data_IF_535681385804
#
_entry.id   IF_535681385804
#
_cell.length_a   1.000
_cell.length_b   1.000
_cell.length_c   1.000
_cell.angle_alpha   90.00
_cell.angle_beta   90.00
_cell.angle_gamma   90.00
#
_symmetry.space_group_name_H-M   'P 1'
#
loop_
_entity.id
_entity.type
_entity.pdbx_description
1 polymer ?
#
# COMPACT_ATOMS: atom_id res chain seq x y z
N UNK A 1 -12.02 2.40 17.45
CA UNK A 1 -12.23 3.75 16.67
C UNK A 1 -13.65 3.94 16.25
N UNK A 2 -14.18 5.15 16.26
CA UNK A 2 -15.51 4.81 15.93
C UNK A 2 -14.96 5.65 14.28
N UNK A 3 -15.80 4.60 12.84
CA UNK A 3 -15.77 4.75 11.67
C UNK A 3 -15.94 5.89 10.60
N UNK A 4 -14.57 7.08 10.11
CA UNK A 4 -14.99 8.44 9.93
C UNK A 4 -15.68 7.97 8.42
N UNK A 5 -16.94 8.36 7.80
CA UNK A 5 -17.49 8.66 6.56
C UNK A 5 -17.16 9.71 5.55
N UNK A 6 -16.48 10.28 4.82
CA UNK A 6 -16.90 11.92 3.88
C UNK A 6 -17.42 11.45 2.92
N UNK A 7 -18.66 12.20 2.22
CA UNK A 7 -19.60 11.95 1.77
C UNK A 7 -18.99 13.17 0.44
N UNK A 8 -19.00 12.96 0.05
CA UNK A 8 -18.54 13.50 -1.99
C UNK A 8 -19.93 13.81 -2.43
N UNK A 9 -20.83 14.84 -2.43
CA UNK A 9 -21.84 15.12 -3.55
C UNK A 9 -21.93 16.34 -4.26
N UNK A 10 -22.74 16.96 -4.90
CA UNK A 10 -22.94 17.86 -5.63
C UNK A 10 -24.65 18.57 -4.75
N UNK A 11 -24.61 19.88 -4.90
CA UNK A 11 -25.49 20.38 -4.42
C UNK A 11 -26.79 19.89 -4.27
N UNK A 12 -27.34 19.67 -5.74
CA UNK A 12 -28.43 19.12 -6.16
C UNK A 12 -28.63 17.22 -5.55
N UNK A 13 -27.63 16.89 -4.67
CA UNK A 13 -27.97 15.61 -4.47
C UNK A 13 -28.10 15.67 -3.28
N UNK A 14 -27.92 16.64 -2.02
CA UNK A 14 -27.71 17.17 -0.62
C UNK A 14 -29.26 16.33 -0.28
N UNK A 15 -30.14 15.81 -0.15
CA UNK A 15 -31.34 14.85 0.26
C UNK A 15 -30.89 13.80 0.09
N UNK A 16 -30.11 13.26 -1.03
CA UNK A 16 -29.75 11.60 -0.64
C UNK A 16 -28.20 11.31 -0.20
N UNK A 17 -27.75 12.59 -0.13
CA UNK A 17 -25.91 12.48 0.79
C UNK A 17 -26.91 12.14 2.21
N UNK A 18 -27.35 13.50 2.96
CA UNK A 18 -28.27 13.26 3.77
C UNK A 18 -28.66 11.84 4.51
N UNK A 19 -29.38 11.26 3.30
CA UNK A 19 -30.14 10.68 4.06
C UNK A 19 -28.96 9.30 4.36
N UNK A 20 -28.07 9.16 3.21
CA UNK A 20 -27.34 8.28 3.70
C UNK A 20 -26.26 8.25 4.80
N UNK A 21 -25.79 9.76 4.78
CA UNK A 21 -25.34 10.55 6.54
C UNK A 21 -25.99 9.76 7.67
N UNK A 22 -27.24 9.91 7.47
CA UNK A 22 -28.20 9.72 8.75
C UNK A 22 -28.22 8.09 8.87
N UNK A 23 -27.81 7.53 7.75
CA UNK A 23 -28.05 6.00 8.53
C UNK A 23 -26.33 5.64 8.95
N UNK A 24 -25.17 6.40 8.12
CA UNK A 24 -24.32 5.78 8.91
C UNK A 24 -23.73 6.30 10.00
N UNK A 25 -24.32 7.43 10.77
CA UNK A 25 -24.61 8.32 11.57
C UNK A 25 -25.28 6.32 12.60
N UNK A 26 -26.82 6.44 12.22
CA UNK A 26 -27.39 5.75 13.36
C UNK A 26 -26.28 4.14 13.21
N UNK A 27 -25.43 4.01 12.70
CA UNK A 27 -24.22 2.79 12.38
C UNK A 27 -23.05 2.94 13.60
N UNK A 28 -23.14 4.40 14.29
CA UNK A 28 -22.02 4.68 15.18
C UNK A 28 -20.39 5.39 14.43
N UNK A 29 -21.30 5.67 13.14
CA UNK A 29 -20.45 6.56 11.98
C UNK A 29 -19.84 7.93 12.35
N UNK A 30 -18.41 8.77 12.42
CA UNK A 30 -18.51 10.13 12.47
C UNK A 30 -18.86 10.37 10.68
N UNK A 31 -19.77 11.37 10.70
CA UNK A 31 -19.94 11.36 9.32
C UNK A 31 -19.28 13.14 8.99
N UNK A 32 -18.40 13.70 7.37
CA UNK A 32 -18.36 15.16 7.43
C UNK A 32 -19.28 14.63 6.14
N UNK A 33 -19.86 15.59 5.30
CA UNK A 33 -20.53 16.03 4.20
C UNK A 33 -19.70 17.17 3.95
N UNK A 34 -19.42 17.39 2.21
CA UNK A 34 -18.71 18.20 1.59
C UNK A 34 -19.97 18.96 1.78
N UNK A 35 -18.89 20.45 1.13
CA UNK A 35 -19.43 21.67 1.41
C UNK A 35 -19.10 22.64 0.92
N UNK A 36 -19.44 24.01 0.57
CA UNK A 36 -19.11 25.10 0.54
C UNK A 36 -17.65 25.63 1.25
N UNK A 37 -18.02 25.30 2.63
CA UNK A 37 -17.17 25.21 3.24
C UNK A 37 -15.80 24.68 3.36
N UNK A 38 -15.34 23.94 2.20
CA UNK A 38 -14.28 23.21 1.80
C UNK A 38 -13.97 23.33 0.38
N UNK A 39 -14.82 24.59 -0.57
CA UNK A 39 -14.74 24.51 -1.60
C UNK A 39 -14.59 26.17 -1.74
N UNK A 40 -13.20 26.04 -1.68
CA UNK A 40 -12.20 27.18 -1.91
C UNK A 40 -10.49 26.71 -2.12
N UNK A 41 -10.32 27.71 -2.61
CA UNK A 41 -8.36 27.54 -3.23
C UNK A 41 -7.78 27.30 -2.07
N UNK A 42 -8.10 28.60 -1.10
CA UNK A 42 -7.61 28.39 -0.06
C UNK A 42 -7.41 27.47 1.44
N UNK A 43 -8.96 26.52 1.18
CA UNK A 43 -9.08 25.32 1.69
C UNK A 43 -8.71 24.47 1.11
N UNK A 44 -7.97 24.36 0.53
CA UNK A 44 -7.84 22.94 -0.73
C UNK A 44 -7.15 21.70 0.44
N UNK A 45 -5.72 22.56 1.17
CA UNK A 45 -4.67 21.86 2.33
C UNK A 45 -6.16 21.22 3.06
N UNK A 46 -6.87 21.93 3.62
CA UNK A 46 -7.79 21.17 4.50
C UNK A 46 -9.24 20.34 4.30
N UNK A 47 -9.47 20.39 3.08
CA UNK A 47 -10.28 19.66 2.41
C UNK A 47 -9.38 18.08 1.66
N UNK A 48 -7.94 18.06 1.83
CA UNK A 48 -7.25 17.41 1.45
C UNK A 48 -7.18 16.02 2.78
N UNK A 49 -6.91 17.29 3.68
CA UNK A 49 -6.78 16.71 5.06
C UNK A 49 -7.67 16.20 5.64
N UNK A 50 -8.92 16.58 5.36
CA UNK A 50 -10.35 16.24 6.18
C UNK A 50 -10.76 14.44 5.40
N UNK A 51 -10.62 14.58 3.81
CA UNK A 51 -11.10 13.61 3.13
C UNK A 51 -9.76 12.46 3.22
N UNK A 52 -8.08 12.93 3.51
CA UNK A 52 -7.59 11.83 3.55
C UNK A 52 -7.43 10.93 4.70
N UNK A 53 -7.96 12.08 6.13
CA UNK A 53 -7.60 11.07 7.33
C UNK A 53 -9.19 10.31 7.83
N UNK A 54 -10.31 10.05 6.78
CA UNK A 54 -11.71 9.29 6.51
C UNK A 54 -11.14 8.37 6.54
N UNK A 55 -12.55 7.25 6.76
CA UNK A 55 -11.92 5.82 6.60
C UNK A 55 -12.68 5.50 5.53
N UNK A 56 -13.75 6.25 5.32
CA UNK A 56 -14.19 5.61 3.87
C UNK A 56 -14.72 6.78 3.20
N UNK A 57 -14.54 7.47 1.49
CA UNK A 57 -15.41 8.25 0.93
C UNK A 57 -16.35 7.39 0.19
N UNK A 58 -18.08 8.02 0.18
CA UNK A 58 -19.08 7.77 -0.26
C UNK A 58 -19.78 9.19 -1.14
N UNK A 59 -18.97 8.64 -2.56
CA UNK A 59 -19.79 9.53 -3.48
C UNK A 59 -21.00 9.00 -3.88
N UNK A 60 -21.81 10.47 -4.13
CA UNK A 60 -23.29 10.40 -4.45
C UNK A 60 -23.15 10.97 -6.19
N UNK A 61 -23.22 9.67 -7.10
CA UNK A 61 -23.21 9.98 -8.35
C UNK A 61 -23.83 9.96 -9.20
N UNK A 62 -24.41 11.38 -9.86
CA UNK A 62 -25.45 11.99 -10.61
C UNK A 62 -25.07 12.96 -11.56
N UNK A 63 -25.50 13.04 -12.86
CA UNK A 63 -25.15 14.24 -13.52
C UNK A 63 -24.10 15.23 -12.85
N UNK A 64 -24.89 16.04 -12.08
CA UNK A 64 -24.75 17.20 -11.21
C UNK A 64 -22.97 16.92 -10.64
N UNK A 65 -23.02 15.38 -10.26
CA UNK A 65 -21.28 15.05 -9.36
C UNK A 65 -19.91 15.27 -10.71
N UNK A 66 -20.54 14.45 -11.54
CA UNK A 66 -20.30 14.58 -12.90
C UNK A 66 -19.49 16.17 -13.41
N UNK A 67 -20.36 17.17 -13.37
CA UNK A 67 -19.84 18.39 -14.14
C UNK A 67 -19.20 19.33 -13.05
N UNK A 68 -19.02 18.42 -11.67
CA UNK A 68 -18.48 19.39 -10.56
C UNK A 68 -16.56 18.97 -10.49
N UNK A 69 -16.27 20.08 -10.83
CA UNK A 69 -14.98 20.56 -10.26
C UNK A 69 -14.03 19.95 -9.15
N UNK A 70 -14.75 20.38 -8.10
CA UNK A 70 -14.77 20.14 -6.84
C UNK A 70 -14.93 18.53 -6.42
N UNK A 71 -15.94 18.09 -6.98
CA UNK A 71 -15.92 16.35 -6.44
C UNK A 71 -14.56 15.72 -7.05
N UNK A 72 -14.29 16.38 -7.97
CA UNK A 72 -13.49 15.31 -8.87
C UNK A 72 -12.09 15.53 -8.09
N UNK A 73 -11.92 16.77 -7.57
CA UNK A 73 -10.74 16.70 -6.64
C UNK A 73 -10.97 16.37 -5.14
N UNK A 74 -11.76 15.99 -4.66
CA UNK A 74 -12.64 15.47 -3.07
C UNK A 74 -11.90 13.63 -3.82
N UNK A 75 -12.18 13.18 -4.92
CA UNK A 75 -12.12 11.89 -5.19
C UNK A 75 -10.65 11.38 -5.63
N UNK A 76 -10.11 12.58 -5.84
CA UNK A 76 -8.28 12.26 -6.43
C UNK A 76 -8.06 12.55 -5.25
N UNK A 77 -8.11 13.60 -3.68
CA UNK A 77 -7.44 13.51 -2.75
C UNK A 77 -7.93 12.24 -2.16
N UNK A 78 -9.15 11.36 -2.15
CA UNK A 78 -9.19 10.37 -1.00
C UNK A 78 -8.66 9.17 -2.03
N UNK A 79 -8.14 8.75 -3.24
CA UNK A 79 -7.50 8.15 -4.05
C UNK A 79 -5.94 8.64 -3.96
N UNK A 80 -5.47 9.70 -3.69
CA UNK A 80 -3.96 9.62 -3.17
C UNK A 80 -3.61 9.69 -2.01
N UNK A 81 -4.53 9.18 -1.12
CA UNK A 81 -4.75 8.78 0.32
C UNK A 81 -5.08 7.93 0.73
N UNK A 82 -5.03 6.34 -0.54
CA UNK A 82 -5.58 5.09 -0.29
C UNK A 82 -7.11 4.63 -0.05
N UNK A 83 -7.58 6.10 0.15
CA UNK A 83 -9.02 5.77 1.25
C UNK A 83 -9.79 5.28 0.45
N UNK A 84 -10.74 4.44 0.28
CA UNK A 84 -12.28 3.74 -0.49
C UNK A 84 -12.54 4.71 -0.60
N UNK A 85 -13.48 4.39 -2.27
CA UNK A 85 -14.17 5.35 -2.31
C UNK A 85 -15.47 4.85 -2.94
N UNK A 86 -17.26 4.50 -2.54
CA UNK A 86 -17.79 3.54 -2.53
C UNK A 86 -18.92 5.06 -3.12
N UNK A 87 -19.32 4.17 -4.83
CA UNK A 87 -19.90 5.05 -5.34
C UNK A 87 -21.62 4.43 -5.24
N UNK A 88 -22.29 5.34 -4.83
CA UNK A 88 -23.63 5.57 -4.69
C UNK A 88 -24.33 6.28 -6.03
N UNK A 89 -25.31 5.59 -6.79
CA UNK A 89 -25.59 6.08 -7.67
C UNK A 89 -27.06 6.82 -8.01
N UNK A 90 -26.91 7.99 -7.94
CA UNK A 90 -28.32 8.75 -7.45
C UNK A 90 -29.07 9.46 -8.55
N UNK A 91 -27.94 9.49 -9.85
CA UNK A 91 -28.54 9.82 -11.44
C UNK A 91 -28.58 8.68 -12.45
N UNK A 92 -28.78 9.12 -13.45
CA UNK A 92 -27.87 8.38 -14.98
C UNK A 92 -26.17 8.97 -14.87
N UNK A 93 -25.55 8.20 -15.01
CA UNK A 93 -24.11 8.85 -15.85
C UNK A 93 -23.48 8.29 -17.20
N UNK A 94 -23.22 9.07 -17.56
CA UNK A 94 -22.93 9.46 -19.13
C UNK A 94 -21.76 8.35 -19.34
N UNK A 95 -22.11 7.53 -20.56
CA UNK A 95 -20.90 6.69 -20.21
C UNK A 95 -19.60 6.86 -20.98
N UNK A 96 -19.09 8.23 -21.00
CA UNK A 96 -17.77 9.26 -21.31
C UNK A 96 -17.60 9.92 -19.51
N UNK A 97 -18.49 9.25 -18.59
CA UNK A 97 -18.07 10.32 -17.41
C UNK A 97 -16.69 9.62 -16.62
N UNK A 98 -15.91 10.72 -16.32
CA UNK A 98 -14.85 10.64 -15.71
C UNK A 98 -14.78 9.66 -14.06
N UNK A 99 -16.18 9.59 -13.85
CA UNK A 99 -16.36 8.57 -11.92
C UNK A 99 -16.31 7.23 -13.09
N UNK A 100 -17.00 7.21 -14.02
CA UNK A 100 -16.62 5.59 -14.63
C UNK A 100 -14.73 5.25 -15.19
N UNK A 101 -14.19 6.42 -15.70
CA UNK A 101 -13.06 6.22 -15.93
C UNK A 101 -11.99 6.17 -15.03
N UNK A 102 -12.75 6.29 -13.57
CA UNK A 102 -11.78 6.65 -12.37
C UNK A 102 -11.62 5.84 -11.03
N UNK A 103 -13.06 5.23 -11.37
CA UNK A 103 -13.72 4.79 -10.17
C UNK A 103 -14.28 3.06 -10.47
N UNK A 104 -14.44 2.02 -9.90
CA UNK A 104 -15.35 0.73 -10.41
C UNK A 104 -16.79 1.25 -10.07
N UNK A 105 -17.18 1.01 -10.68
CA UNK A 105 -18.50 1.19 -10.58
C UNK A 105 -19.49 0.02 -11.69
N UNK A 106 -18.82 -1.43 -11.57
CA UNK A 106 -19.88 -2.13 -12.06
C UNK A 106 -20.59 -3.04 -11.03
N UNK A 107 -20.49 -2.30 -9.92
CA UNK A 107 -21.50 -2.80 -9.02
C UNK A 107 -22.18 -1.87 -7.91
N UNK A 108 -22.65 -0.69 -8.49
CA UNK A 108 -23.23 0.48 -8.07
C UNK A 108 -24.21 0.37 -7.02
N UNK A 109 -24.32 0.93 -5.85
CA UNK A 109 -25.21 1.08 -5.17
C UNK A 109 -26.50 1.56 -5.67
N UNK A 110 -27.75 1.21 -5.83
CA UNK A 110 -28.51 2.09 -6.26
C UNK A 110 -29.63 3.11 -5.64
N UNK A 111 -29.53 4.42 -6.14
CA UNK A 111 -30.42 5.11 -5.01
C UNK A 111 -31.29 6.42 -5.80
N UNK A 112 -31.44 5.69 -7.04
CA UNK A 112 -32.29 6.46 -8.05
C UNK A 112 -33.44 6.11 -7.74
N UNK A 113 -34.17 5.43 -6.89
CA UNK A 113 -35.42 5.10 -6.89
C UNK A 113 -35.62 5.27 -5.26
N UNK A 114 -34.64 6.39 -4.29
CA UNK A 114 -34.66 6.59 -3.43
C UNK A 114 -33.74 5.92 -2.35
N UNK A 115 -33.65 6.40 -0.83
CA UNK A 115 -33.03 6.29 0.34
C UNK A 115 -33.69 4.83 0.77
N UNK A 116 -33.90 3.78 0.16
CA UNK A 116 -34.48 2.64 0.77
C UNK A 116 -33.82 1.94 1.78
N UNK A 117 -34.38 1.45 2.96
CA UNK A 117 -32.98 0.58 3.93
C UNK A 117 -31.92 -0.68 3.32
N UNK A 118 -32.66 -0.98 2.22
CA UNK A 118 -31.75 -2.10 1.64
C UNK A 118 -30.47 -1.36 0.93
N UNK A 119 -30.80 -0.37 0.27
CA UNK A 119 -29.55 0.66 -0.41
C UNK A 119 -28.84 0.81 0.54
N UNK A 120 -29.32 1.54 1.45
CA UNK A 120 -28.47 1.89 2.80
C UNK A 120 -27.60 1.31 3.46
N UNK A 121 -28.25 0.25 3.74
CA UNK A 121 -27.47 -1.60 4.47
C UNK A 121 -26.48 -1.81 3.44
N UNK A 122 -26.57 -1.67 2.01
CA UNK A 122 -25.50 -1.90 1.34
C UNK A 122 -24.61 -1.07 1.14
N UNK A 123 -24.56 0.25 1.64
CA UNK A 123 -23.55 1.18 1.85
C UNK A 123 -22.61 0.86 2.92
N UNK A 124 -23.41 0.41 4.10
CA UNK A 124 -22.86 0.03 5.14
C UNK A 124 -21.58 -1.05 5.20
N UNK A 125 -22.33 -2.53 4.58
CA UNK A 125 -22.04 -3.41 4.51
C UNK A 125 -20.93 -3.65 3.71
N UNK A 126 -20.49 -2.55 2.31
CA UNK A 126 -19.59 -2.70 1.84
C UNK A 126 -18.77 -1.74 2.33
N UNK A 127 -18.84 -0.67 3.50
CA UNK A 127 -17.70 0.27 4.09
C UNK A 127 -17.33 -0.08 4.91
N UNK A 128 -18.03 -1.39 5.71
CA UNK A 128 -17.42 -2.32 6.70
C UNK A 128 -16.05 -3.24 6.05
N UNK A 129 -16.77 -4.16 4.97
CA UNK A 129 -16.12 -5.26 4.17
C UNK A 129 -14.79 -4.43 4.23
N UNK A 130 -14.77 -2.93 3.86
CA UNK A 130 -13.48 -2.52 3.29
C UNK A 130 -12.85 -2.00 4.76
N UNK A 131 -13.53 -2.24 5.34
CA UNK A 131 -12.48 -1.60 6.77
C UNK A 131 -12.16 -2.91 7.55
N UNK A 132 -12.58 -4.03 6.85
CA UNK A 132 -11.96 -5.25 8.04
C UNK A 132 -11.25 -6.05 7.00
N UNK A 133 -9.85 -5.59 6.75
CA UNK A 133 -9.27 -5.48 5.45
C UNK A 133 -7.54 -5.56 6.37
N UNK A 134 -6.86 -6.65 5.72
CA UNK A 134 -5.44 -6.36 5.67
C UNK A 134 -4.96 -5.32 5.56
N UNK A 135 -3.24 -5.12 6.07
CA UNK A 135 -2.85 -3.53 6.01
C UNK A 135 -1.45 -3.58 5.03
N UNK A 136 -1.91 -2.48 4.34
CA UNK A 136 -0.82 -2.21 3.03
C UNK A 136 0.35 -1.80 3.69
N UNK A 137 1.58 -2.32 3.47
CA UNK A 137 2.84 -1.72 4.17
C UNK A 137 3.66 -1.06 2.98
N UNK A 138 3.87 -0.10 2.22
CA UNK A 138 4.98 -0.01 1.74
C UNK A 138 6.74 0.07 2.22
N UNK A 139 7.39 -0.43 1.73
CA UNK A 139 8.70 -0.16 2.05
C UNK A 139 9.66 0.11 1.09
N UNK A 140 9.66 1.66 1.67
CA UNK A 140 10.23 2.90 0.82
C UNK A 140 11.14 3.68 1.26
N UNK A 141 12.18 3.57 0.48
CA UNK A 141 13.66 4.65 0.70
C UNK A 141 14.34 5.17 -0.93
N UNK A 142 14.49 6.57 -0.64
CA UNK A 142 14.83 6.88 -1.99
C UNK A 142 16.55 6.83 -2.20
N UNK A 143 17.24 6.38 -0.86
CA UNK A 143 18.64 5.64 -0.76
C UNK A 143 18.76 4.66 -1.10
N UNK A 144 19.27 3.60 -2.41
CA UNK A 144 19.62 2.35 -2.50
C UNK A 144 20.36 1.70 -1.66
N UNK A 145 20.39 0.05 -1.84
CA UNK A 145 21.46 -0.70 -0.71
C UNK A 145 20.82 -0.58 0.92
N UNK A 146 19.85 0.00 1.34
CA UNK A 146 19.49 0.08 2.59
C UNK A 146 18.89 -1.33 3.18
N UNK A 147 18.54 -1.93 2.32
CA UNK A 147 17.68 -3.54 2.49
C UNK A 147 16.72 -3.70 2.62
N UNK A 148 15.71 -2.40 1.85
CA UNK A 148 13.92 -2.49 1.31
C UNK A 148 13.66 -3.97 1.52
N UNK A 149 14.02 -4.57 0.14
CA UNK A 149 13.69 -5.94 -0.53
C UNK A 149 14.27 -7.30 0.63
N UNK A 150 15.40 -7.12 1.47
CA UNK A 150 15.40 -7.89 2.13
C UNK A 150 15.12 -7.72 3.49
N UNK A 151 14.67 -6.56 4.02
CA UNK A 151 13.48 -6.94 5.31
C UNK A 151 12.22 -6.85 5.02
N UNK A 152 11.95 -6.43 3.78
CA UNK A 152 10.51 -6.72 2.95
C UNK A 152 10.45 -8.22 3.10
N UNK A 153 11.25 -8.93 2.67
CA UNK A 153 10.95 -10.73 2.43
C UNK A 153 11.41 -11.13 4.29
N UNK A 154 12.05 -10.52 5.16
CA UNK A 154 12.25 -10.98 5.97
C UNK A 154 11.95 -10.44 7.43
N UNK A 155 10.96 -9.38 7.15
CA UNK A 155 10.49 -8.85 8.22
C UNK A 155 9.19 -9.03 8.24
N UNK A 156 8.73 -10.09 7.05
CA UNK A 156 7.35 -10.63 6.99
C UNK A 156 7.31 -11.57 7.21
N UNK A 157 8.40 -12.43 6.83
CA UNK A 157 8.08 -13.84 6.76
C UNK A 157 8.80 -13.95 8.25
N UNK A 158 8.66 -13.29 9.20
CA UNK A 158 9.38 -13.72 10.43
C UNK A 158 7.49 -13.38 10.96
N UNK A 159 6.54 -12.79 10.83
CA UNK A 159 5.19 -12.08 10.54
C UNK A 159 4.58 -13.44 10.35
N UNK A 160 5.05 -14.10 9.48
CA UNK A 160 4.13 -15.36 9.05
C UNK A 160 5.25 -16.57 9.90
N UNK A 161 5.76 -16.76 10.04
CA UNK A 161 6.33 -18.09 11.05
C UNK A 161 5.68 -18.09 12.12
N UNK A 162 6.05 -16.45 13.05
CA UNK A 162 6.03 -16.47 14.54
C UNK A 162 4.47 -16.21 14.77
N UNK A 163 3.94 -16.21 13.83
CA UNK A 163 2.54 -15.39 14.62
C UNK A 163 1.47 -15.54 13.56
N UNK A 164 2.00 -16.50 12.37
CA UNK A 164 0.79 -17.11 11.44
C UNK A 164 -0.11 -16.15 10.95
N UNK A 165 0.64 -15.03 9.92
CA UNK A 165 -0.15 -13.89 9.77
C UNK A 165 -0.22 -14.41 8.42
N UNK A 166 -1.24 -14.06 7.74
CA UNK A 166 -1.34 -14.27 6.08
C UNK A 166 -0.61 -12.92 5.53
N UNK A 167 0.63 -13.16 4.38
CA UNK A 167 0.83 -11.89 3.76
C UNK A 167 0.88 -12.17 2.30
N UNK A 168 0.83 -10.91 2.09
CA UNK A 168 0.56 -10.62 -0.09
C UNK A 168 2.11 -10.16 -0.08
N UNK A 169 2.84 -10.11 -1.00
CA UNK A 169 4.09 -9.21 -1.36
C UNK A 169 3.72 -8.85 -2.53
N UNK A 170 4.07 -7.22 -3.17
CA UNK A 170 4.18 -6.97 -4.31
C UNK A 170 5.50 -6.08 -4.47
N UNK A 171 6.09 -7.01 -5.91
CA UNK A 171 7.08 -6.63 -6.02
C UNK A 171 7.29 -5.63 -7.17
N UNK A 172 7.60 -4.44 -6.86
CA UNK A 172 7.24 -3.13 -8.05
C UNK A 172 8.43 -2.53 -8.34
N UNK A 173 9.52 -2.92 -8.08
CA UNK A 173 10.70 -2.39 -8.24
C UNK A 173 10.97 -2.99 -9.87
N UNK A 174 11.28 -2.39 -10.97
CA UNK A 174 12.47 -3.26 -12.04
C UNK A 174 13.30 -4.00 -12.14
N UNK A 175 14.20 -4.04 -10.93
CA UNK A 175 15.06 -5.30 -10.64
C UNK A 175 14.42 -6.05 -10.13
N UNK A 176 13.30 -6.28 -9.86
CA UNK A 176 12.48 -7.47 -9.17
C UNK A 176 13.17 -8.16 -8.24
N UNK A 177 13.98 -7.12 -7.17
CA UNK A 177 14.51 -8.29 -6.25
C UNK A 177 13.98 -9.15 -4.86
N UNK A 178 12.73 -9.17 -4.92
CA UNK A 178 12.02 -9.27 -4.22
C UNK A 178 11.68 -10.79 -4.71
N UNK A 179 11.36 -10.68 -6.24
CA UNK A 179 11.07 -12.05 -7.07
C UNK A 179 11.70 -12.82 -7.08
N UNK A 180 13.41 -12.22 -7.43
CA UNK A 180 14.77 -13.10 -7.63
C UNK A 180 15.02 -13.94 -6.09
N UNK A 181 14.42 -12.98 -5.48
CA UNK A 181 14.79 -13.45 -3.55
C UNK A 181 14.04 -15.22 -3.43
N UNK A 182 13.17 -14.86 -3.96
CA UNK A 182 11.56 -16.36 -3.79
C UNK A 182 11.78 -17.11 -4.84
N UNK A 183 11.79 -16.69 -5.96
CA UNK A 183 11.59 -17.52 -7.14
C UNK A 183 12.73 -17.72 -7.90
N UNK A 184 12.83 -19.54 -8.45
CA UNK A 184 13.86 -19.96 -9.12
C UNK A 184 14.15 -18.59 -10.07
N UNK A 185 14.75 -18.77 -11.31
CA UNK A 185 14.91 -18.59 -12.72
C UNK A 185 14.32 -19.32 -13.69
N UNK A 186 13.57 -20.56 -13.42
CA UNK A 186 12.81 -20.99 -14.06
C UNK A 186 11.45 -21.01 -13.86
N UNK A 187 11.07 -20.78 -12.84
CA UNK A 187 9.53 -19.73 -12.25
C UNK A 187 9.37 -18.29 -12.69
N UNK A 188 10.36 -17.75 -12.19
CA UNK A 188 10.44 -16.14 -12.87
C UNK A 188 10.26 -16.46 -14.76
N UNK A 189 10.83 -17.17 -15.15
CA UNK A 189 10.72 -17.22 -17.00
C UNK A 189 9.48 -17.27 -17.02
N UNK A 190 8.92 -18.57 -16.56
CA UNK A 190 7.42 -19.19 -16.49
C UNK A 190 6.57 -17.91 -16.60
N UNK A 191 7.02 -17.08 -15.25
CA UNK A 191 5.81 -16.03 -14.69
C UNK A 191 5.61 -15.06 -16.06
N UNK A 192 6.59 -15.01 -16.37
CA UNK A 192 6.95 -13.11 -17.46
C UNK A 192 7.10 -13.53 -19.26
N UNK A 193 6.70 -15.36 -19.20
CA UNK A 193 6.01 -15.40 -20.52
C UNK A 193 4.74 -15.54 -20.52
N UNK A 194 4.30 -15.42 -19.75
CA UNK A 194 2.83 -15.84 -19.40
C UNK A 194 2.10 -14.56 -19.59
N UNK A 195 2.75 -13.30 -19.00
CA UNK A 195 2.17 -12.05 -18.38
C UNK A 195 1.54 -12.38 -17.23
N UNK A 196 1.95 -13.26 -16.45
CA UNK A 196 1.20 -13.10 -14.76
C UNK A 196 2.25 -12.33 -13.89
N UNK A 197 3.03 -11.18 -14.62
CA UNK A 197 3.77 -10.34 -13.43
C UNK A 197 2.84 -9.16 -13.33
N UNK A 198 3.52 -8.48 -12.19
CA UNK A 198 2.85 -6.67 -12.35
C UNK A 198 2.99 -6.27 -13.41
N UNK A 199 3.82 -6.35 -14.17
CA UNK A 199 3.52 -5.84 -15.59
C UNK A 199 2.66 -5.87 -16.18
N UNK A 200 1.98 -7.42 -16.71
CA UNK A 200 0.54 -7.27 -16.95
C UNK A 200 -0.39 -6.85 -16.37
N UNK A 201 -0.68 -6.73 -15.30
CA UNK A 201 -1.78 -6.31 -14.18
C UNK A 201 -1.66 -4.86 -14.65
N UNK A 202 -0.39 -4.20 -14.98
CA UNK A 202 -0.54 -2.60 -14.92
C UNK A 202 -1.05 -2.31 -16.35
N UNK A 203 -0.61 -3.04 -17.42
CA UNK A 203 -1.02 -3.33 -18.83
C UNK A 203 -2.32 -3.07 -18.90
N UNK A 204 -2.96 -1.95 -19.73
CA UNK A 204 -4.49 -1.95 -19.34
C UNK A 204 -4.75 -2.77 -20.87
N UNK A 205 -4.08 -2.85 -22.11
CA UNK A 205 -4.60 -3.42 -23.23
C UNK A 205 -2.72 -3.77 -24.04
N UNK A 206 -3.31 -4.84 -24.99
CA UNK A 206 -2.09 -5.35 -25.53
C UNK A 206 -2.27 -6.94 -25.13
N UNK A 207 -1.19 -7.33 -25.88
CA UNK A 207 -0.89 -8.61 -25.27
C UNK A 207 -0.39 -9.13 -24.23
N UNK A 208 0.29 -7.92 -23.54
CA UNK A 208 0.65 -8.39 -22.36
C UNK A 208 0.03 -8.27 -21.28
N UNK A 209 -1.14 -7.67 -21.60
CA UNK A 209 -2.42 -7.20 -20.41
C UNK A 209 -2.91 -8.59 -19.89
N UNK A 210 -3.44 -8.42 -19.00
CA UNK A 210 -4.23 -9.82 -17.83
C UNK A 210 -5.15 -8.80 -17.71
N UNK A 211 -6.41 -10.19 -17.57
CA UNK A 211 -8.05 -9.92 -17.58
C UNK A 211 -8.09 -8.96 -16.18
N UNK A 212 -8.86 -8.15 -15.69
CA UNK A 212 -9.36 -8.11 -14.13
C UNK A 212 -9.61 -8.87 -13.59
N UNK A 213 -10.41 -9.42 -13.95
CA UNK A 213 -10.78 -10.92 -13.04
C UNK A 213 -10.05 -11.64 -12.89
N UNK A 214 -8.93 -11.73 -13.54
CA UNK A 214 -7.95 -12.74 -13.29
C UNK A 214 -7.05 -12.01 -12.78
N UNK A 215 -6.82 -11.09 -11.84
CA UNK A 215 -5.43 -10.70 -11.30
C UNK A 215 -5.70 -11.08 -10.04
N UNK A 216 -6.65 -11.22 -9.10
CA UNK A 216 -6.47 -11.48 -7.69
C UNK A 216 -5.93 -13.33 -7.84
N UNK A 217 -5.99 -13.82 -9.01
CA UNK A 217 -5.47 -15.65 -9.05
C UNK A 217 -3.98 -15.27 -9.37
N UNK A 218 -3.10 -14.49 -9.67
CA UNK A 218 -2.05 -14.48 -10.09
C UNK A 218 -0.83 -15.03 -9.15
N UNK A 219 -1.60 -14.29 -7.73
CA UNK A 219 -0.39 -14.60 -6.47
C UNK A 219 0.35 -15.88 -6.85
N UNK A 220 1.47 -16.44 -6.92
CA UNK A 220 2.31 -17.35 -6.42
C UNK A 220 2.51 -17.54 -5.12
N UNK A 221 1.74 -18.62 -5.03
CA UNK A 221 2.39 -19.01 -3.28
C UNK A 221 3.37 -19.61 -2.98
N UNK A 222 4.46 -19.16 -2.04
CA UNK A 222 5.67 -18.97 -1.49
C UNK A 222 6.21 -19.58 -0.24
N UNK A 223 4.69 -20.15 0.85
CA UNK A 223 4.80 -21.06 1.55
C UNK A 223 4.42 -23.04 1.30
N UNK A 224 5.03 -23.47 0.24
CA UNK A 224 4.29 -24.93 -0.51
C UNK A 224 4.65 -25.93 0.47
N UNK A 225 3.42 -26.11 1.38
CA UNK A 225 3.92 -27.62 2.16
C UNK A 225 3.39 -28.63 1.41
N UNK A 226 3.54 -29.73 2.31
CA UNK A 226 3.01 -30.84 1.71
C UNK A 226 2.09 -30.98 1.85
N UNK A 227 1.12 -31.84 0.92
CA UNK A 227 -0.49 -31.90 1.08
C UNK A 227 -0.84 -31.57 2.31
N UNK A 228 -1.93 -31.31 2.63
CA UNK A 228 -2.44 -31.76 4.42
C UNK A 228 -2.54 -30.06 5.20
N UNK A 229 -1.55 -29.81 5.20
CA UNK A 229 -1.68 -28.57 6.10
C UNK A 229 -2.22 -27.27 5.88
N UNK A 230 -3.30 -27.10 6.53
CA UNK A 230 -3.89 -25.20 6.41
C UNK A 230 -2.68 -24.62 6.88
N UNK A 231 -2.18 -24.06 6.00
CA UNK A 231 -1.36 -22.86 6.39
C UNK A 231 -1.73 -21.39 5.58
N UNK A 232 -1.73 -20.37 6.73
CA UNK A 232 -1.89 -18.47 6.01
C UNK A 232 -1.28 -18.68 5.30
N UNK A 233 -2.07 -17.54 4.02
CA UNK A 233 -1.35 -16.95 2.84
C UNK A 233 0.24 -16.52 3.04
N UNK A 234 1.14 -17.13 2.08
CA UNK A 234 2.07 -16.23 2.08
C UNK A 234 2.57 -16.48 0.51
N UNK A 235 2.29 -15.56 0.08
CA UNK A 235 2.19 -15.55 -1.20
C UNK A 235 3.07 -13.89 -2.33
N UNK A 236 3.16 -14.25 -3.56
CA UNK A 236 4.06 -12.99 -4.05
C UNK A 236 3.52 -12.73 -5.54
N UNK A 237 2.92 -11.10 -5.80
CA UNK A 237 2.72 -10.71 -7.33
C UNK A 237 4.56 -10.44 -7.87
N UNK A 238 4.96 -11.67 -8.78
CA UNK A 238 5.67 -11.33 -8.97
C UNK A 238 6.34 -9.80 -9.94
N UNK A 239 7.58 -9.15 -9.77
CA UNK A 239 8.52 -8.42 -10.89
C UNK A 239 8.48 -8.44 -11.42
N UNK A 240 8.57 -7.57 -12.63
CA UNK A 240 9.52 -7.74 -14.33
C UNK A 240 10.05 -6.91 -14.45
N UNK A 241 10.74 -6.91 -15.59
CA UNK A 241 12.00 -5.85 -15.51
C UNK A 241 11.43 -4.91 -16.08
N UNK A 242 10.22 -5.32 -17.37
CA UNK A 242 9.52 -4.66 -18.25
C UNK A 242 8.63 -3.16 -17.72
N UNK A 243 8.94 -3.39 -16.23
CA UNK A 243 8.57 -2.19 -15.09
C UNK A 243 9.23 -0.81 -15.59
N UNK A 244 10.54 -1.16 -16.36
CA UNK A 244 11.26 0.21 -16.87
C UNK A 244 9.99 1.39 -17.31
N UNK A 245 9.19 0.73 -18.42
CA UNK A 245 8.55 1.00 -18.97
C UNK A 245 8.09 2.43 -18.72
N UNK A 246 7.33 1.96 -16.94
CA UNK A 246 6.38 2.55 -16.17
C UNK A 246 7.30 3.67 -15.76
N UNK A 247 8.84 3.61 -15.13
CA UNK A 247 9.83 4.83 -15.14
C UNK A 247 10.19 5.55 -15.71
N UNK A 248 10.07 5.19 -17.02
CA UNK A 248 10.25 6.52 -18.14
C UNK A 248 9.00 7.05 -18.35
N UNK A 249 8.07 6.96 -18.30
CA UNK A 249 6.62 7.74 -17.73
C UNK A 249 6.23 8.10 -19.39
N UNK A 250 6.21 7.73 -20.95
CA UNK A 250 6.24 7.78 -21.28
C UNK A 250 4.53 7.29 -21.99
N UNK A 251 3.93 7.40 -21.21
CA UNK A 251 2.78 6.19 -21.28
C UNK A 251 1.30 7.49 -21.27
N UNK A 252 0.18 7.48 -21.94
CA UNK A 252 -0.35 8.18 -21.94
C UNK A 252 -1.43 8.38 -20.53
N UNK A 253 -1.77 10.03 -20.27
CA UNK A 253 -2.51 10.00 -18.72
C UNK A 253 -3.46 9.14 -18.68
N UNK A 254 -3.98 8.12 -19.57
CA UNK A 254 -5.14 7.62 -19.69
C UNK A 254 -4.75 6.11 -19.34
N UNK A 255 -3.78 5.69 -19.81
CA UNK A 255 -2.97 4.36 -19.52
C UNK A 255 -2.33 4.30 -17.97
N UNK A 256 -1.71 5.83 -17.69
CA UNK A 256 -1.11 5.66 -16.28
C UNK A 256 -2.57 5.69 -15.14
N UNK A 257 -3.55 6.33 -15.37
CA UNK A 257 -4.83 6.29 -14.41
C UNK A 257 -5.46 4.84 -14.84
N UNK A 258 -5.52 4.11 -15.50
CA UNK A 258 -5.89 2.97 -15.45
C UNK A 258 -4.96 2.11 -14.83
N UNK A 259 -3.53 2.09 -15.44
CA UNK A 259 -2.48 1.11 -14.48
C UNK A 259 -2.74 1.44 -13.16
N UNK A 260 -3.55 2.31 -12.72
CA UNK A 260 -3.56 3.02 -11.03
C UNK A 260 -4.93 2.38 -10.94
N UNK A 261 -5.61 1.91 -11.56
CA UNK A 261 -7.10 1.38 -11.16
C UNK A 261 -6.92 0.02 -11.30
N UNK A 262 -6.44 -0.55 -11.87
CA UNK A 262 -5.81 -1.91 -12.17
C UNK A 262 -5.17 -2.49 -10.91
N UNK A 263 -3.84 -1.76 -10.52
CA UNK A 263 -3.02 -1.58 -9.03
C UNK A 263 -3.99 -1.91 -8.07
N UNK A 264 -4.86 -0.75 -7.49
CA UNK A 264 -6.19 -0.69 -6.80
C UNK A 264 -6.77 -1.89 -6.24
N UNK A 265 -7.49 -2.73 -7.85
CA UNK A 265 -7.82 -3.68 -8.29
C UNK A 265 -7.38 -4.80 -7.35
N UNK A 266 -5.60 -4.66 -7.84
CA UNK A 266 -5.05 -5.85 -6.88
C UNK A 266 -4.71 -5.67 -5.52
N UNK A 267 -4.47 -4.19 -4.91
CA UNK A 267 -4.11 -4.22 -3.46
C UNK A 267 -5.74 -4.42 -2.81
N UNK A 268 -6.14 -4.74 -3.50
CA UNK A 268 -7.86 -4.34 -3.00
C UNK A 268 -8.31 -6.29 -2.79
N UNK A 269 -7.57 -7.03 -4.08
CA UNK A 269 -8.11 -8.22 -3.84
C UNK A 269 -6.79 -9.13 -2.93
N UNK A 270 -5.74 -8.67 -2.75
CA UNK A 270 -4.98 -9.16 -1.73
C UNK A 270 -5.02 -8.71 -0.85
N UNK A 271 -5.77 -7.78 -0.01
CA UNK A 271 -6.08 -7.12 1.15
C UNK A 271 -7.37 -7.56 1.94
N UNK A 272 -8.14 -8.33 1.23
CA UNK A 272 -9.39 -9.63 1.52
C UNK A 272 -8.87 -10.82 1.56
N UNK A 273 -7.96 -10.98 1.69
CA UNK A 273 -7.19 -12.47 1.90
C UNK A 273 -5.82 -12.42 3.09
N UNK A 274 -5.10 -11.37 2.87
CA UNK A 274 -3.50 -11.68 3.71
C UNK A 274 -4.17 -10.24 4.64
N UNK A 275 -3.34 -10.68 5.94
CA UNK A 275 -3.10 -9.35 7.13
C UNK A 275 -2.41 -8.48 6.93
N UNK A 276 -1.51 -8.68 5.97
CA UNK A 276 -0.64 -7.53 5.19
C UNK A 276 -0.08 -7.80 3.76
N UNK A 277 -0.86 -6.58 3.53
CA UNK A 277 0.32 -6.89 1.80
C UNK A 277 1.48 -5.59 1.62
N UNK A 278 2.46 -6.38 1.43
CA UNK A 278 3.90 -5.41 1.89
C UNK A 278 4.04 -5.11 -0.12
N UNK A 279 4.68 -3.98 0.01
CA UNK A 279 4.97 -3.57 -1.21
C UNK A 279 6.29 -3.03 -1.29
N UNK A 280 7.63 -3.74 -2.13
CA UNK A 280 8.89 -3.36 -2.44
C UNK A 280 9.09 -2.81 -3.38
N UNK A 281 9.67 -1.32 -3.66
CA UNK A 281 9.23 -0.05 -4.63
C UNK A 281 10.95 0.10 -5.02
N UNK A 282 10.97 0.14 -5.99
CA UNK A 282 12.69 1.06 -6.70
C UNK A 282 12.60 2.44 -5.83
N UNK A 283 14.24 2.69 -5.68
CA UNK A 283 14.55 3.96 -4.53
C UNK A 283 14.34 5.13 -5.37
N UNK A 284 13.54 5.24 -6.35
CA UNK A 284 13.33 6.70 -7.57
C UNK A 284 11.56 7.31 -7.48
N UNK A 285 11.72 8.46 -7.24
CA UNK A 285 10.51 8.82 -7.16
C UNK A 285 10.19 8.89 -8.37
N UNK A 286 9.27 7.44 -8.83
CA UNK A 286 8.66 7.37 -10.68
C UNK A 286 7.25 7.39 -10.20
N UNK A 287 6.42 6.94 -11.00
CA UNK A 287 4.85 6.35 -11.25
C UNK A 287 5.11 4.84 -10.44
N UNK A 288 5.44 4.01 -10.11
CA UNK A 288 5.78 3.31 -9.43
C UNK A 288 5.54 3.51 -8.12
N UNK A 289 6.53 4.54 -7.68
CA UNK A 289 6.60 4.80 -6.34
C UNK A 289 5.63 5.53 -5.63
N UNK A 290 4.94 6.10 -6.77
CA UNK A 290 3.48 6.84 -6.35
C UNK A 290 2.14 6.03 -6.49
N UNK A 291 2.37 4.59 -7.01
CA UNK A 291 1.61 3.53 -6.58
C UNK A 291 1.38 3.41 -5.27
N UNK A 292 2.63 2.63 -5.04
CA UNK A 292 3.22 2.36 -3.49
C UNK A 292 2.69 3.65 -2.62
N UNK A 293 2.91 4.72 -2.79
CA UNK A 293 2.98 5.46 -1.88
C UNK A 293 0.92 5.71 -1.83
N UNK A 294 0.09 6.02 -2.84
CA UNK A 294 -1.16 6.03 -2.70
C UNK A 294 -1.84 5.04 -2.25
N UNK A 295 -1.52 3.84 -2.82
CA UNK A 295 -2.23 2.25 -2.05
C UNK A 295 -1.75 1.91 -0.53
N UNK A 296 -0.87 2.71 0.23
CA UNK A 296 -0.07 2.25 1.23
C UNK A 296 -0.89 2.78 2.70
N UNK A 297 -1.40 2.30 3.16
CA UNK A 297 -2.06 2.59 4.47
C UNK A 297 -0.71 3.18 5.54
N UNK A 298 0.56 2.39 5.33
CA UNK A 298 1.92 2.26 6.43
C UNK A 298 3.10 2.55 5.43
N UNK A 299 3.88 3.00 5.28
CA UNK A 299 5.20 3.34 5.03
C UNK A 299 6.60 3.26 5.95
N UNK A 300 7.27 2.02 5.93
CA UNK A 300 7.94 1.71 6.35
C UNK A 300 9.61 2.10 5.69
N UNK A 301 10.43 3.01 6.07
CA UNK A 301 11.72 3.24 5.93
C UNK A 301 12.58 2.64 6.73
N UNK A 302 13.17 1.53 5.99
CA UNK A 302 14.41 1.30 6.63
C UNK A 302 15.77 2.08 6.08
N UNK A 303 16.60 2.10 6.93
CA UNK A 303 17.69 2.88 7.36
C UNK A 303 18.65 2.28 7.88
N UNK A 304 19.87 2.38 7.00
CA UNK A 304 21.39 1.84 7.63
C UNK A 304 22.49 3.21 8.30
N UNK A 305 22.46 3.27 9.64
CA UNK A 305 23.73 3.92 10.01
C UNK A 305 24.47 4.37 9.31
N UNK A 306 24.56 5.63 8.95
CA UNK A 306 25.38 6.30 7.82
C UNK A 306 25.37 7.82 7.78
N UNK A 307 26.79 8.24 7.02
CA UNK A 307 26.26 9.72 7.32
C UNK A 307 24.75 10.50 6.24
N UNK A 308 24.64 11.23 5.94
CA UNK A 308 23.40 11.57 5.58
C UNK A 308 21.91 10.89 5.41
N UNK A 309 21.57 10.15 6.70
CA UNK A 309 20.44 8.98 6.81
C UNK A 309 19.82 9.52 6.86
N UNK A 310 19.77 10.99 7.62
CA UNK A 310 18.60 11.97 7.68
C UNK A 310 18.15 12.74 6.66
N UNK A 311 18.87 13.13 5.64
CA UNK A 311 18.62 13.71 4.48
C UNK A 311 17.79 12.52 3.66
N UNK A 312 18.29 11.46 3.27
CA UNK A 312 17.42 10.62 2.78
C UNK A 312 15.86 10.67 3.03
N UNK A 313 15.43 10.37 4.83
CA UNK A 313 14.56 10.41 5.22
C UNK A 313 13.74 11.74 4.71
N UNK A 314 14.43 12.96 5.17
CA UNK A 314 13.36 14.55 4.74
C UNK A 314 12.97 14.22 3.24
N UNK A 315 13.86 13.44 2.10
CA UNK A 315 13.31 13.89 0.77
C UNK A 315 11.89 12.87 0.35
N UNK A 316 12.39 11.71 1.09
CA UNK A 316 11.34 10.62 1.02
C UNK A 316 9.73 11.35 1.82
N UNK A 317 10.17 11.91 2.60
CA UNK A 317 8.82 12.43 3.75
C UNK A 317 8.03 13.77 2.52
N UNK A 318 9.01 14.65 2.09
CA UNK A 318 8.43 15.22 1.04
C UNK A 318 8.20 14.74 -0.19
N UNK A 319 8.70 13.49 -0.51
CA UNK A 319 8.27 13.21 -2.33
C UNK A 319 6.75 12.24 -1.53
N UNK A 320 6.53 12.09 -0.41
CA UNK A 320 5.47 11.02 0.00
C UNK A 320 4.04 12.21 0.72
N UNK A 321 4.12 13.52 1.38
CA UNK A 321 3.92 14.83 1.23
C UNK A 321 3.16 15.39 0.03
N UNK A 322 3.99 15.27 -1.36
CA UNK A 322 3.92 15.99 -2.53
C UNK A 322 2.71 14.69 -3.09
N UNK A 323 2.93 13.84 -3.25
CA UNK A 323 1.82 12.36 -3.59
C UNK A 323 1.03 12.50 -2.52
N UNK A 324 0.54 12.80 -1.58
CA UNK A 324 -0.36 12.94 -0.87
C UNK A 324 -1.31 13.71 -0.61
N UNK A 325 -0.37 15.20 -0.72
CA UNK A 325 -1.30 16.43 -0.60
C UNK A 325 -1.74 17.06 0.50
N UNK A 326 -0.84 16.31 1.73
CA UNK A 326 -1.09 16.75 2.98
C UNK A 326 0.09 16.28 4.58
N UNK A 327 0.60 16.81 4.70
CA UNK A 327 1.39 16.46 6.13
C UNK A 327 1.17 14.75 6.31
N UNK A 328 2.07 14.22 6.75
CA UNK A 328 1.84 12.77 7.56
C UNK A 328 1.51 12.85 8.69
N UNK A 329 1.20 11.96 8.82
CA UNK A 329 1.31 11.53 10.55
C UNK A 329 2.08 10.56 11.08
N UNK A 330 2.85 10.51 11.71
CA UNK A 330 3.78 9.24 12.55
C UNK A 330 3.27 8.24 12.51
N UNK A 331 1.80 8.31 12.61
CA UNK A 331 0.98 6.89 12.85
C UNK A 331 1.55 6.17 11.41
N UNK A 332 1.35 6.86 10.32
CA UNK A 332 1.67 6.47 8.71
C UNK A 332 3.15 5.88 8.62
N UNK A 333 3.78 5.94 9.26
CA UNK A 333 5.56 5.78 9.35
C UNK A 333 6.19 5.37 10.12
N UNK A 334 7.32 4.68 9.66
CA UNK A 334 8.06 4.26 10.60
C UNK A 334 9.72 3.93 10.15
N UNK A 335 10.49 4.14 10.52
CA UNK A 335 11.49 4.07 10.33
C UNK A 335 12.46 3.36 11.16
N UNK A 336 12.92 2.23 10.22
CA UNK A 336 13.43 1.00 10.57
C UNK A 336 14.90 0.99 10.45
N UNK A 337 15.52 0.82 12.15
CA UNK A 337 17.55 0.92 11.73
C UNK A 337 17.95 -0.89 11.36
N UNK A 338 18.87 -0.35 10.22
CA UNK A 338 19.14 -1.89 9.60
C UNK A 338 20.37 -1.74 9.36
N UNK A 339 21.06 -2.99 9.79
CA UNK A 339 22.69 -3.38 10.15
C UNK A 339 23.22 -2.41 11.19
N UNK A 340 22.29 -2.56 12.14
CA UNK A 340 23.18 -1.89 13.43
C UNK A 340 23.83 -3.28 13.49
N UNK A 341 25.23 -2.58 14.56
CA UNK A 341 26.26 -3.44 15.15
C UNK A 341 27.13 -3.81 13.93
N UNK A 342 26.87 -3.10 12.87
CA UNK A 342 28.09 -3.58 11.59
C UNK A 342 29.75 -3.39 11.55
N UNK A 343 30.26 -4.56 12.25
CA UNK A 343 31.47 -4.53 12.42
C UNK A 343 32.28 -4.65 11.66
N UNK A 344 31.95 -4.79 10.30
CA UNK A 344 32.72 -4.80 8.88
C UNK A 344 33.03 -3.40 7.97
N UNK A 345 32.18 -2.57 8.90
CA UNK A 345 32.62 -0.85 8.49
C UNK A 345 33.35 -0.35 9.23
N UNK A 346 34.34 0.20 8.43
CA UNK A 346 35.89 0.85 8.61
C UNK A 346 35.07 2.26 9.37
N UNK A 347 35.78 2.43 10.75
CA UNK A 347 35.58 3.01 11.63
C UNK A 347 34.65 2.46 13.30
N UNK A 348 34.66 3.31 14.00
CA UNK A 348 34.13 3.58 15.78
C UNK A 348 32.59 2.80 15.40
N UNK A 349 32.50 1.36 15.23
CA UNK A 349 30.76 0.84 14.78
C UNK A 349 29.55 1.47 15.96
N UNK A 350 30.07 1.48 16.59
CA UNK A 350 28.93 2.10 18.12
C UNK A 350 28.92 3.71 18.14
N UNK A 351 29.38 4.28 17.64
CA UNK A 351 29.79 5.75 17.52
C UNK A 351 28.43 6.06 16.62
N UNK A 352 28.95 5.49 15.07
CA UNK A 352 27.98 6.25 13.40
C UNK A 352 26.48 5.26 13.75
N UNK A 353 26.39 4.31 14.71
CA UNK A 353 24.83 3.82 15.34
C UNK A 353 23.77 4.57 16.34
N UNK A 354 24.80 5.15 17.39
CA UNK A 354 24.27 5.85 18.17
C UNK A 354 24.32 7.47 17.67
N UNK A 355 24.92 8.08 16.73
CA UNK A 355 24.94 9.31 16.60
C UNK A 355 23.44 9.56 15.36
N UNK A 356 23.61 8.10 14.37
CA UNK A 356 22.26 8.36 13.59
C UNK A 356 20.94 8.10 14.36
N UNK A 357 21.18 7.03 15.40
CA UNK A 357 19.86 6.48 15.92
C UNK A 357 19.48 8.39 16.71
N UNK A 358 20.53 9.00 17.62
CA UNK A 358 20.13 10.13 17.84
C UNK A 358 19.88 11.65 16.95
N UNK A 359 20.36 11.63 16.23
CA UNK A 359 19.76 12.72 14.99
C UNK A 359 18.78 11.83 14.54
N UNK A 360 18.47 10.86 14.37
CA UNK A 360 16.63 10.66 13.93
C UNK A 360 15.88 10.73 14.98
N UNK A 361 16.21 10.68 16.52
CA UNK A 361 15.37 10.75 17.63
C UNK A 361 14.98 12.44 18.08
N UNK A 362 16.14 13.34 18.00
CA UNK A 362 15.87 14.65 17.49
C UNK A 362 15.04 15.12 16.63
N UNK A 363 14.78 14.59 15.77
CA UNK A 363 14.31 14.98 14.30
C UNK A 363 12.60 15.09 15.12
N UNK A 364 11.90 16.53 14.71
CA UNK A 364 10.26 16.51 15.43
C UNK A 364 9.24 14.93 14.78
N UNK A 365 9.55 15.17 13.67
CA UNK A 365 8.58 14.24 12.59
C UNK A 365 9.04 12.49 12.84
N UNK A 366 10.62 12.36 12.24
CA UNK A 366 11.16 11.32 12.91
C UNK A 366 11.13 10.33 13.60
N UNK A 367 11.67 11.24 14.87
CA UNK A 367 11.84 10.74 16.28
C UNK A 367 10.77 9.69 16.72
N UNK A 368 9.63 10.31 16.61
CA UNK A 368 8.11 9.73 17.04
C UNK A 368 7.94 8.59 15.74
N UNK A 369 8.56 8.48 14.50
CA UNK A 369 8.29 8.04 13.61
C UNK A 369 9.29 6.61 13.48
N UNK A 370 10.69 6.49 14.31
CA UNK A 370 11.42 5.93 14.76
C UNK A 370 10.69 4.09 15.43
N UNK A 371 11.16 3.01 15.33
CA UNK A 371 10.63 1.86 16.11
C UNK A 371 11.78 1.45 17.12
N UNK A 372 11.13 1.03 18.07
CA UNK A 372 12.30 0.84 19.04
C UNK A 372 13.12 -0.41 18.54
N UNK A 373 12.37 -1.01 17.67
CA UNK A 373 13.24 -2.62 17.42
C UNK A 373 14.13 -2.10 16.21
N UNK A 374 15.22 -2.54 16.28
CA UNK A 374 16.33 -2.76 15.04
C UNK A 374 16.81 -3.83 14.98
N UNK A 375 17.02 -4.00 13.50
CA UNK A 375 18.10 -4.83 12.93
C UNK A 375 18.89 -4.78 12.54
N UNK A 376 20.27 -5.78 13.45
CA UNK A 376 20.96 -5.71 13.51
C UNK A 376 21.98 -6.54 12.11
N UNK A 377 23.45 -6.00 12.04
CA UNK A 377 23.83 -6.32 10.56
C UNK A 377 23.91 -7.80 10.99
N UNK A 378 23.85 -8.52 9.72
CA UNK A 378 23.65 -10.53 9.30
C UNK A 378 24.32 -10.89 7.95
N UNK A 379 25.49 -11.31 7.93
CA UNK A 379 25.57 -11.81 6.66
C UNK A 379 24.69 -12.64 5.99
N UNK A 380 23.74 -13.60 6.77
CA UNK A 380 22.71 -14.17 6.69
C UNK A 380 21.56 -12.80 5.33
N UNK A 381 21.41 -12.19 5.85
CA UNK A 381 20.79 -11.64 5.23
C UNK A 381 20.82 -11.18 4.11
N UNK A 382 22.58 -10.67 4.07
CA UNK A 382 23.38 -10.07 2.97
C UNK A 382 23.57 -11.62 1.69
N UNK A 383 23.07 -12.89 2.19
CA UNK A 383 23.46 -14.09 1.66
C UNK A 383 22.50 -13.90 0.48
N UNK A 384 23.10 -14.09 -0.90
CA UNK A 384 22.06 -14.29 -2.42
C UNK A 384 21.53 -15.50 -2.29
N UNK A 385 20.29 -16.09 -2.03
CA UNK A 385 19.87 -17.19 -2.66
C UNK A 385 20.61 -17.96 -2.92
N UNK A 386 21.04 -19.27 -3.04
CA UNK A 386 21.96 -20.16 -3.26
C UNK A 386 20.39 -20.97 -3.85
N UNK A 387 20.75 -21.48 -5.31
CA UNK A 387 20.25 -22.09 -6.01
C UNK A 387 18.95 -23.69 -5.64
N UNK A 388 20.11 -24.34 -4.94
CA UNK A 388 19.59 -24.91 -4.05
C UNK A 388 18.48 -25.35 -2.95
N UNK A 389 17.15 -23.98 -2.93
CA UNK A 389 16.28 -24.26 -2.48
C UNK A 389 15.06 -24.84 -2.83
N UNK A 390 15.19 -25.83 -2.90
CA UNK A 390 13.87 -27.29 -3.82
C UNK A 390 12.85 -26.98 -3.03
N UNK A 391 11.83 -27.19 -3.54
CA UNK A 391 10.56 -27.15 -3.53
C UNK A 391 9.71 -25.88 -2.38
N UNK A 392 10.61 -25.24 -1.61
CA UNK A 392 9.61 -24.35 -0.74
C UNK A 392 9.97 -22.78 -0.58
N UNK A 393 9.85 -21.76 -1.48
CA UNK A 393 10.65 -20.37 -1.29
C UNK A 393 10.89 -19.89 0.13
N UNK A 394 9.87 -20.27 0.87
CA UNK A 394 9.94 -19.74 2.70
C UNK A 394 10.91 -20.02 2.63
N UNK A 395 12.07 -20.82 2.81
CA UNK A 395 12.97 -21.32 2.82
C UNK A 395 14.22 -20.46 3.08
N UNK A 396 14.06 -19.23 2.02
CA UNK A 396 15.21 -18.99 1.51
C UNK A 396 15.65 -18.01 2.47
N UNK A 397 14.16 -17.83 3.33
CA UNK A 397 14.30 -16.69 4.52
C UNK A 397 15.61 -16.20 5.61
N UNK A 398 16.02 -15.74 6.39
CA UNK A 398 17.07 -15.79 7.04
C UNK A 398 16.13 -16.53 8.73
N UNK A 399 14.98 -16.46 8.74
CA UNK A 399 13.90 -16.79 9.84
C UNK A 399 14.00 -18.48 9.32
N UNK A 400 14.20 -18.92 8.71
CA UNK A 400 14.60 -20.43 8.03
C UNK A 400 15.55 -21.01 7.82
N UNK A 401 16.88 -20.20 8.04
CA UNK A 401 18.29 -20.77 7.83
C UNK A 401 18.95 -20.48 9.53
N UNK A 402 18.51 -19.50 9.89
CA UNK A 402 19.31 -19.85 11.11
C UNK A 402 19.21 -19.88 12.70
N UNK A 403 18.37 -21.04 12.21
CA UNK A 403 18.46 -22.15 13.77
C UNK A 403 17.48 -21.07 14.91
N UNK A 404 18.09 -20.25 15.60
CA UNK A 404 17.89 -19.42 16.48
C UNK A 404 19.03 -17.87 17.02
N UNK A 405 19.34 -17.13 16.11
CA UNK A 405 20.69 -16.21 16.68
C UNK A 405 19.34 -15.26 16.55
N UNK A 406 20.11 -14.21 17.32
CA UNK A 406 19.71 -12.26 17.32
C UNK A 406 18.75 -11.88 16.28
N UNK A 407 19.38 -12.00 15.27
CA UNK A 407 18.72 -11.89 13.99
C UNK A 407 17.36 -11.82 13.69
N UNK A 408 16.86 -13.20 14.08
CA UNK A 408 15.56 -13.82 14.40
C UNK A 408 14.61 -13.35 14.99
N UNK A 409 15.14 -13.22 16.76
CA UNK A 409 14.12 -12.07 17.28
C UNK A 409 14.28 -11.10 16.72
N UNK A 410 14.97 -10.24 16.89
CA UNK A 410 15.03 -8.19 16.15
C UNK A 410 14.06 -8.75 15.04
N UNK A 411 13.96 -9.46 13.41
CA UNK A 411 13.05 -9.68 12.61
C UNK A 411 11.27 -9.53 13.17
N UNK A 412 11.57 -10.60 14.23
CA UNK A 412 9.81 -10.94 14.91
C UNK A 412 9.57 -9.35 15.68
N UNK A 413 10.44 -9.07 16.51
CA UNK A 413 10.08 -8.10 17.54
C UNK A 413 9.90 -6.41 16.39
N UNK A 414 10.71 -6.06 15.57
CA UNK A 414 10.32 -5.18 14.17
C UNK A 414 8.83 -5.68 13.38
N UNK A 415 8.83 -7.13 13.01
CA UNK A 415 7.40 -7.62 12.50
C UNK A 415 6.50 -7.24 13.00
N UNK A 416 6.37 -7.18 14.65
CA UNK A 416 5.36 -6.91 15.36
C UNK A 416 4.85 -5.22 15.56
N UNK A 417 5.98 -4.92 15.68
CA UNK A 417 5.83 -3.01 15.86
C UNK A 417 5.43 -3.00 14.72
N UNK A 418 6.00 -2.77 13.00
CA UNK A 418 5.21 -2.45 12.55
C UNK A 418 3.70 -2.81 11.73
N UNK A 419 3.54 -3.61 12.57
CA UNK A 419 2.02 -4.56 12.03
C UNK A 419 0.96 -3.80 13.35
N UNK A 420 1.65 -3.51 14.46
CA UNK A 420 0.85 -2.61 15.37
C UNK A 420 0.84 -1.17 14.85
N UNK A 421 1.70 -0.48 14.73
CA UNK A 421 1.87 1.18 14.13
C UNK A 421 0.66 0.72 13.05
N UNK A 422 1.03 0.17 11.99
CA UNK A 422 -0.21 0.13 11.07
C UNK A 422 -1.47 -0.13 11.33
N UNK A 423 -1.17 -0.85 12.73
CA UNK A 423 -2.75 -1.27 12.98
C UNK A 423 -3.63 -0.65 13.56
N UNK A 424 -2.53 0.56 14.37
CA UNK A 424 -3.26 1.73 15.38
C UNK A 424 -3.92 2.93 14.50
#
# INVERSE_FOLDING_TARGET
MAITAYLAFATDDEDAARSVGAELERHGWTVTLSGPELHSQEKLTALVQVVGESNVVVLIASQAAQESAWLQREVVAALNNGRPVIVVQAGDLSADSWIHATLDTSSPIDLRRGARSEALTQVIDRARALNVRGRVIAMLNIKGGVGKTVLAANVFAAAHLADKRSVSFIDLDPQHNLTQYFLSPSERNRIRDRNHSIYGILNPRGEASVPLSDIGGLAVPLNRARRGAKQPNFELIAGDERLFEFTLDTRSDRDKAEAFTRFRALVTALRARSDAVVIDSNPCATFLTRLAITTADHIVAPVRPEKYSLTGLNMLEHVVREVRGRALRPSEFSVLLNGVNDRTRSGETNDADAMTRDEISGAPFFGSALLPDEVPYSAVLKSAPSDRLAANPINVTAMMRVGGRPAKESLTRAAAAILRRAGS
#
